data_IF_305782702976
#
_entry.id   IF_305782702976
#
_cell.length_a   1.000
_cell.length_b   1.000
_cell.length_c   1.000
_cell.angle_alpha   90.00
_cell.angle_beta   90.00
_cell.angle_gamma   90.00
#
_symmetry.space_group_name_H-M   'P 1'
#
loop_
_entity.id
_entity.type
_entity.pdbx_description
1 polymer ?
#
# COMPACT_ATOMS: atom_id res chain seq x y z
N UNK A 1 -22.79 -13.20 -4.16
CA UNK A 1 -22.15 -12.13 -3.26
C UNK A 1 -22.17 -11.17 -3.68
N UNK A 2 -21.86 -9.74 -3.25
CA UNK A 2 -21.57 -8.60 -3.46
C UNK A 2 -20.03 -7.93 -2.25
N UNK A 3 -19.85 -7.29 -3.29
CA UNK A 3 -18.27 -6.41 -2.32
C UNK A 3 -18.69 -5.39 -2.86
N UNK A 4 -18.25 -4.00 -1.52
CA UNK A 4 -18.54 -2.95 -2.36
C UNK A 4 -17.14 -1.86 -2.85
N UNK A 5 -15.52 -2.84 -2.31
CA UNK A 5 -14.61 -2.37 -3.03
C UNK A 5 -13.90 -1.61 -1.56
N UNK A 6 -12.76 -0.74 -2.61
CA UNK A 6 -11.97 0.27 -1.53
C UNK A 6 -12.63 1.41 -1.17
N UNK A 7 -11.65 2.74 -0.79
CA UNK A 7 -12.53 3.96 -0.66
C UNK A 7 -11.81 4.52 -2.23
N UNK A 8 -10.63 4.30 -2.44
CA UNK A 8 -9.86 5.10 -4.16
C UNK A 8 -10.32 4.40 -5.07
N UNK A 9 -10.21 4.86 -5.78
CA UNK A 9 -10.41 4.16 -7.48
C UNK A 9 -11.00 2.73 -7.36
N UNK A 10 -11.91 3.00 -6.90
CA UNK A 10 -13.12 1.88 -6.37
C UNK A 10 -13.60 1.32 -7.60
N UNK A 11 -13.87 -0.38 -7.48
CA UNK A 11 -15.05 -0.85 -8.29
C UNK A 11 -15.59 -1.87 -7.35
N UNK A 12 -16.72 -2.28 -7.80
CA UNK A 12 -17.59 -2.95 -6.76
C UNK A 12 -17.17 -4.34 -7.45
N UNK A 13 -18.09 -5.48 -7.24
CA UNK A 13 -18.03 -7.14 -7.49
C UNK A 13 -19.71 -7.55 -7.25
N UNK A 14 -19.81 -7.97 -8.24
CA UNK A 14 -20.81 -9.26 -7.62
C UNK A 14 -20.30 -10.90 -8.02
N UNK A 15 -20.23 -12.25 -7.21
CA UNK A 15 -20.04 -13.36 -7.41
C UNK A 15 -21.28 -14.10 -7.08
N UNK A 16 -21.00 -14.92 -8.26
CA UNK A 16 -22.48 -16.26 -8.53
C UNK A 16 -21.45 -17.61 -9.03
N UNK A 17 -21.82 -18.23 -8.41
CA UNK A 17 -21.43 -19.92 -9.31
C UNK A 17 -19.98 -20.01 -8.70
N UNK A 18 -18.77 -20.01 -9.82
CA UNK A 18 -17.59 -20.09 -10.29
C UNK A 18 -16.97 -18.87 -10.87
N UNK A 19 -17.83 -17.84 -10.65
CA UNK A 19 -17.48 -16.66 -11.68
C UNK A 19 -17.79 -15.44 -10.62
N UNK A 20 -16.90 -14.22 -10.94
CA UNK A 20 -16.76 -12.96 -10.00
C UNK A 20 -16.82 -11.73 -11.79
N UNK A 21 -17.68 -11.06 -11.10
CA UNK A 21 -17.56 -9.92 -11.73
C UNK A 21 -17.64 -8.32 -11.58
N UNK A 22 -16.28 -7.62 -11.26
CA UNK A 22 -16.29 -6.51 -10.86
C UNK A 22 -17.40 -5.57 -12.15
N UNK A 23 -17.36 -4.59 -11.67
CA UNK A 23 -18.04 -3.07 -12.03
C UNK A 23 -16.93 -2.14 -12.90
N UNK A 24 -17.25 -1.32 -13.57
CA UNK A 24 -16.91 -0.54 -14.10
C UNK A 24 -15.62 0.40 -12.91
N UNK A 25 -14.69 0.83 -13.28
CA UNK A 25 -14.22 1.79 -12.12
C UNK A 25 -15.47 3.21 -12.11
N UNK A 26 -15.62 3.51 -11.13
CA UNK A 26 -16.93 4.47 -9.93
C UNK A 26 -16.13 5.27 -9.90
N UNK A 27 -15.27 5.53 -9.45
CA UNK A 27 -13.96 6.40 -8.61
C UNK A 27 -13.70 7.00 -7.25
N UNK A 28 -13.18 7.79 -6.84
CA UNK A 28 -12.89 7.61 -5.62
C UNK A 28 -14.38 7.64 -4.38
N UNK A 29 -14.47 7.72 -3.53
CA UNK A 29 -15.84 7.27 -3.00
C UNK A 29 -15.92 8.79 -1.65
N UNK A 30 -14.91 9.15 -1.95
CA UNK A 30 -15.22 10.62 -1.08
C UNK A 30 -15.69 11.76 -1.81
N UNK A 31 -15.83 11.64 -3.40
CA UNK A 31 -16.28 12.18 -3.97
C UNK A 31 -17.88 12.22 -4.31
N UNK A 32 -18.44 13.52 -4.02
CA UNK A 32 -19.91 13.46 -4.35
C UNK A 32 -20.72 12.68 -5.20
N UNK A 33 -21.76 11.83 -4.84
CA UNK A 33 -22.20 10.77 -6.10
C UNK A 33 -21.74 9.24 -6.33
N UNK A 34 -20.65 9.42 -5.67
CA UNK A 34 -19.54 8.32 -5.80
C UNK A 34 -20.39 6.65 -5.51
N UNK A 35 -20.86 6.83 -3.96
CA UNK A 35 -21.43 6.09 -3.32
C UNK A 35 -22.86 5.47 -3.77
N UNK A 36 -23.72 6.64 -4.49
CA UNK A 36 -24.76 6.19 -5.11
C UNK A 36 -24.27 5.48 -6.28
N UNK A 37 -23.05 6.08 -7.29
CA UNK A 37 -22.93 5.29 -8.34
C UNK A 37 -22.17 4.19 -8.15
N UNK A 38 -21.66 3.52 -7.38
CA UNK A 38 -21.48 2.39 -7.03
C UNK A 38 -22.60 1.25 -6.32
N UNK A 39 -23.60 1.83 -5.69
CA UNK A 39 -25.30 1.52 -5.42
C UNK A 39 -25.88 0.85 -6.90
N UNK A 40 -26.14 2.15 -7.59
CA UNK A 40 -27.11 1.41 -8.68
C UNK A 40 -26.19 0.47 -9.71
N UNK A 41 -24.93 0.56 -9.78
CA UNK A 41 -24.27 -0.68 -10.45
C UNK A 41 -24.36 -2.08 -9.96
N UNK A 42 -23.77 -1.94 -8.57
CA UNK A 42 -23.73 -3.32 -7.96
C UNK A 42 -25.58 -3.85 -7.96
N UNK A 43 -26.77 -2.83 -7.81
CA UNK A 43 -27.98 -3.13 -7.83
C UNK A 43 -28.66 -3.99 -8.64
N UNK A 44 -27.43 -2.75 -10.25
CA UNK A 44 -28.26 -3.35 -11.61
C UNK A 44 -27.88 -4.72 -11.95
N UNK A 45 -26.02 -4.95 -11.60
CA UNK A 45 -25.17 -6.46 -11.57
C UNK A 45 -26.41 -7.47 -10.79
N UNK A 46 -26.98 -7.39 -9.54
CA UNK A 46 -27.77 -8.11 -8.82
C UNK A 46 -28.94 -8.84 -10.03
N UNK A 47 -29.38 -7.24 -10.38
CA UNK A 47 -30.90 -7.34 -11.44
C UNK A 47 -30.42 -8.44 -12.47
N UNK A 48 -29.65 -7.82 -13.35
CA UNK A 48 -29.55 -8.79 -14.69
C UNK A 48 -28.91 -10.20 -14.29
N UNK A 49 -27.84 -10.51 -13.11
CA UNK A 49 -27.69 -11.85 -12.46
C UNK A 49 -28.74 -12.83 -12.14
N UNK A 50 -29.57 -11.91 -11.85
CA UNK A 50 -30.69 -12.56 -10.76
C UNK A 50 -30.58 -12.84 -9.42
N UNK A 51 -29.47 -12.05 -8.89
CA UNK A 51 -28.84 -12.70 -7.40
C UNK A 51 -29.17 -11.62 -6.11
N UNK A 52 -29.33 -12.67 -5.43
CA UNK A 52 -29.65 -12.32 -4.33
C UNK A 52 -28.83 -12.66 -3.12
N UNK A 53 -27.99 -11.65 -2.82
CA UNK A 53 -26.79 -11.95 -1.91
C UNK A 53 -27.34 -12.45 -0.71
N UNK A 54 -26.06 -13.66 -0.49
CA UNK A 54 -25.87 -14.04 1.05
C UNK A 54 -25.17 -13.58 1.89
N UNK A 55 -23.76 -12.71 0.99
CA UNK A 55 -23.31 -12.14 1.21
C UNK A 55 -22.50 -11.16 0.87
N UNK A 56 -22.54 -9.78 1.92
CA UNK A 56 -21.97 -8.81 1.38
C UNK A 56 -20.10 -8.22 1.80
N UNK A 57 -19.60 -8.01 1.22
CA UNK A 57 -18.08 -7.78 1.81
C UNK A 57 -17.91 -6.51 1.72
N UNK A 58 -16.88 -5.73 2.70
CA UNK A 58 -16.58 -4.64 2.76
C UNK A 58 -15.09 -4.06 3.82
N UNK A 59 -14.48 -3.48 3.01
CA UNK A 59 -12.65 -3.08 3.67
C UNK A 59 -13.20 -2.79 5.31
N UNK A 60 -12.05 -3.61 6.12
CA UNK A 60 -12.41 -3.22 7.54
C UNK A 60 -12.24 -1.50 7.65
N UNK A 61 -11.88 -1.23 7.17
CA UNK A 61 -11.57 0.71 7.27
C UNK A 61 -12.74 1.26 7.69
N UNK A 62 -13.00 1.58 9.33
CA UNK A 62 -13.86 2.20 9.86
C UNK A 62 -14.91 3.36 9.28
N UNK A 63 -13.75 4.27 8.60
CA UNK A 63 -14.02 5.02 8.27
C UNK A 63 -14.24 5.63 6.29
N UNK A 64 -14.53 4.79 5.76
CA UNK A 64 -14.33 4.24 4.25
C UNK A 64 -16.58 4.70 3.86
N UNK A 65 -16.37 5.41 2.95
CA UNK A 65 -17.65 6.04 2.85
C UNK A 65 -18.64 5.28 2.46
N UNK A 66 -18.53 3.75 1.61
CA UNK A 66 -19.11 2.89 1.23
C UNK A 66 -19.52 1.91 2.16
N UNK A 67 -19.47 2.28 3.15
CA UNK A 67 -19.66 1.01 4.53
C UNK A 67 -21.10 0.87 4.66
N UNK A 68 -21.84 2.31 4.60
CA UNK A 68 -23.47 2.88 4.53
C UNK A 68 -23.95 1.90 4.12
N UNK A 69 -23.50 2.02 2.46
CA UNK A 69 -23.86 1.35 1.35
C UNK A 69 -23.85 -0.25 1.52
N UNK A 70 -22.74 -0.93 2.43
CA UNK A 70 -22.81 -2.74 2.28
C UNK A 70 -23.66 -2.79 3.68
N UNK A 71 -23.84 -2.17 4.90
CA UNK A 71 -24.96 -2.43 5.60
C UNK A 71 -25.92 -2.31 5.75
N UNK A 72 -26.65 -0.94 4.37
CA UNK A 72 -27.66 -1.18 4.06
C UNK A 72 -28.35 -2.58 2.92
N UNK A 73 -27.25 -2.96 2.19
CA UNK A 73 -27.18 -3.68 0.87
C UNK A 73 -27.23 -5.66 2.19
N UNK A 74 -26.71 -5.41 3.64
CA UNK A 74 -26.44 -6.81 4.08
C UNK A 74 -27.97 -6.77 4.98
N UNK A 75 -28.51 -5.38 5.32
CA UNK A 75 -29.88 -5.34 5.86
C UNK A 75 -31.21 -5.76 5.03
N UNK A 76 -31.47 -5.23 3.46
CA UNK A 76 -31.87 -5.39 2.77
C UNK A 76 -32.39 -6.59 2.53
N UNK A 77 -31.45 -7.36 1.88
CA UNK A 77 -31.20 -9.06 1.73
C UNK A 77 -31.03 -10.36 2.58
N UNK A 78 -31.12 -9.84 3.80
CA UNK A 78 -30.44 -11.01 5.00
C UNK A 78 -29.29 -11.34 4.98
N UNK A 79 -28.78 -10.46 4.28
CA UNK A 79 -26.89 -11.15 4.21
C UNK A 79 -25.86 -10.69 5.04
N UNK A 80 -25.08 -11.79 5.08
CA UNK A 80 -23.74 -11.86 6.23
C UNK A 80 -23.33 -10.82 5.54
N UNK A 81 -22.83 -9.81 6.86
CA UNK A 81 -21.76 -8.35 6.35
C UNK A 81 -20.29 -9.03 6.82
N UNK A 82 -19.46 -9.06 5.97
CA UNK A 82 -17.65 -9.65 6.53
C UNK A 82 -17.22 -8.79 5.81
N UNK A 83 -16.07 -7.65 7.20
CA UNK A 83 -14.97 -7.65 7.11
C UNK A 83 -13.94 -7.90 6.39
N UNK A 84 -13.16 -7.22 5.64
CA UNK A 84 -11.94 -8.21 4.78
C UNK A 84 -11.02 -6.89 5.09
N UNK A 85 -10.01 -7.37 5.92
CA UNK A 85 -8.28 -6.57 5.77
C UNK A 85 -8.14 -6.21 4.14
N UNK A 86 -7.56 -5.06 3.73
CA UNK A 86 -7.30 -4.64 2.44
C UNK A 86 -6.16 -5.19 1.74
N UNK A 87 -4.89 -5.48 2.56
CA UNK A 87 -3.84 -6.18 2.04
C UNK A 87 -4.20 -7.63 2.08
N UNK A 88 -5.25 -8.25 2.75
CA UNK A 88 -5.43 -9.67 1.96
C UNK A 88 -6.62 -9.93 0.83
N UNK A 89 -7.02 -8.60 0.77
CA UNK A 89 -8.11 -8.66 -0.52
C UNK A 89 -6.78 -8.22 -1.48
N UNK A 90 -5.99 -7.33 -1.41
CA UNK A 90 -4.90 -7.13 -2.80
C UNK A 90 -4.13 -8.85 -2.77
N UNK A 91 -4.17 -9.31 -1.95
CA UNK A 91 -3.26 -11.15 -1.97
C UNK A 91 -4.25 -12.14 -2.57
N UNK A 92 -5.34 -11.95 -2.05
CA UNK A 92 -6.31 -12.96 -2.78
C UNK A 92 -6.91 -12.76 -4.21
N UNK A 93 -7.09 -11.23 -4.39
CA UNK A 93 -6.96 -10.93 -6.04
C UNK A 93 -6.19 -10.95 -6.74
N UNK A 94 -5.09 -10.92 -6.72
CA UNK A 94 -3.68 -11.52 -7.11
C UNK A 94 -3.36 -13.18 -7.67
N UNK A 95 -3.82 -13.90 -6.27
CA UNK A 95 -3.89 -15.21 -5.82
C UNK A 95 -4.96 -15.77 -7.18
N UNK A 96 -6.16 -14.89 -7.47
CA UNK A 96 -7.25 -15.75 -8.29
C UNK A 96 -6.92 -15.38 -9.79
N UNK A 97 -5.76 -14.70 -10.12
CA UNK A 97 -5.48 -15.09 -11.34
C UNK A 97 -5.16 -16.48 -12.24
N UNK A 98 -4.06 -16.92 -11.04
CA UNK A 98 -3.89 -18.23 -10.96
C UNK A 98 -4.27 -19.23 -11.11
N UNK A 99 -5.73 -18.88 -10.04
CA UNK A 99 -6.39 -20.19 -9.74
C UNK A 99 -6.15 -20.56 -8.41
N UNK A 100 -5.35 -20.36 -7.23
CA UNK A 100 -4.96 -20.91 -6.30
C UNK A 100 -5.98 -21.83 -5.78
N UNK A 101 -5.78 -22.58 -5.30
CA UNK A 101 -6.54 -23.53 -4.57
C UNK A 101 -6.86 -23.24 -3.27
N UNK A 102 -8.40 -22.96 -2.75
CA UNK A 102 -8.91 -22.71 -1.51
C UNK A 102 -7.98 -23.84 -0.35
N UNK A 103 -7.35 -22.85 0.70
CA UNK A 103 -6.69 -23.34 1.49
C UNK A 103 -5.49 -23.32 1.62
N UNK A 104 -4.74 -22.81 -0.09
CA UNK A 104 -3.51 -23.10 -0.45
C UNK A 104 -3.01 -21.95 0.38
N UNK A 105 -1.33 -21.92 0.88
CA UNK A 105 -0.98 -20.59 1.31
C UNK A 105 -0.12 -19.74 0.26
N UNK A 106 0.25 -18.94 -0.17
CA UNK A 106 1.01 -17.86 -0.88
C UNK A 106 1.82 -16.93 -0.37
N UNK A 107 2.84 -16.69 -0.79
CA UNK A 107 3.51 -15.28 0.29
C UNK A 107 3.03 -14.19 -1.66
N UNK A 108 2.46 -12.72 -0.62
CA UNK A 108 2.28 -11.73 -1.56
C UNK A 108 2.91 -10.75 -0.72
N UNK A 109 3.62 -9.59 -1.81
CA UNK A 109 4.18 -8.17 -1.44
C UNK A 109 2.91 -7.43 -1.19
N UNK A 110 2.30 -7.03 -0.90
CA UNK A 110 1.27 -6.02 -0.71
C UNK A 110 1.72 -4.51 -0.51
N UNK A 111 1.90 -3.74 -1.55
CA UNK A 111 2.58 -2.65 -1.15
C UNK A 111 1.61 -1.21 -1.86
N UNK A 112 1.30 -0.39 -1.14
CA UNK A 112 0.40 0.32 -1.72
C UNK A 112 0.36 1.96 -0.57
N UNK A 113 -0.46 2.73 -1.11
CA UNK A 113 -0.09 4.28 -0.33
C UNK A 113 -1.17 4.13 1.08
N UNK A 114 -2.38 3.50 1.60
CA UNK A 114 -2.43 3.45 2.80
C UNK A 114 -3.96 2.29 2.37
N UNK A 115 -3.33 1.11 3.71
CA UNK A 115 -4.68 0.66 3.94
C UNK A 115 -4.51 -0.01 5.90
N UNK A 116 -5.91 0.12 5.88
CA UNK A 116 -6.12 -0.02 7.45
C UNK A 116 -5.16 -1.51 7.70
N UNK A 117 -4.66 -1.37 8.84
CA UNK A 117 -3.99 -2.24 9.34
C UNK A 117 -5.27 -3.05 10.39
N UNK A 118 -4.49 -4.50 10.82
CA UNK A 118 -5.89 -5.23 12.39
C UNK A 118 -5.24 -4.84 13.45
N UNK A 119 -4.25 -3.71 13.66
CA UNK A 119 -3.89 -2.99 15.07
C UNK A 119 -3.67 -1.69 14.70
N UNK A 120 -4.61 -0.99 13.90
CA UNK A 120 -5.28 -0.26 13.82
C UNK A 120 -3.96 1.23 13.30
N UNK A 121 -2.90 0.62 12.53
CA UNK A 121 -2.09 1.26 11.70
C UNK A 121 -2.22 1.57 10.26
N UNK A 122 -1.27 2.29 9.69
CA UNK A 122 -1.76 2.28 8.80
C UNK A 122 -0.59 1.88 7.86
N UNK A 123 -1.23 0.13 7.06
CA UNK A 123 -0.58 -0.88 6.10
C UNK A 123 -0.15 -0.22 5.03
N UNK A 124 0.80 -0.75 4.09
CA UNK A 124 1.13 -0.40 2.69
C UNK A 124 2.96 -0.96 2.17
N UNK A 125 3.15 -1.32 2.52
CA UNK A 125 4.71 -2.31 3.05
C UNK A 125 4.57 -3.48 3.01
N UNK A 126 3.93 -4.01 3.09
CA UNK A 126 3.70 -5.53 3.54
C UNK A 126 4.28 -6.62 2.60
N UNK A 127 4.51 -8.04 3.66
CA UNK A 127 4.73 -9.29 2.80
C UNK A 127 4.21 -9.76 3.65
N UNK A 128 3.12 -10.53 3.46
CA UNK A 128 1.52 -11.39 3.91
C UNK A 128 2.58 -13.12 3.42
N UNK A 129 2.21 -13.94 4.20
CA UNK A 129 1.75 -15.54 3.73
C UNK A 129 -0.06 -15.37 4.16
N UNK A 130 -0.59 -15.64 2.77
CA UNK A 130 -1.80 -15.54 2.36
C UNK A 130 -2.43 -16.51 2.24
N UNK A 131 -4.05 -17.42 2.77
CA UNK A 131 -5.13 -18.07 1.72
C UNK A 131 -5.75 -17.08 1.76
N UNK A 132 -6.99 -18.04 1.05
CA UNK A 132 -8.02 -16.80 1.06
C UNK A 132 -8.89 -16.77 2.40
N UNK A 133 -8.63 -17.66 3.08
CA UNK A 133 -9.37 -17.38 4.82
C UNK A 133 -8.57 -16.62 5.79
N UNK A 134 -7.30 -16.59 5.55
CA UNK A 134 -6.80 -16.38 6.65
C UNK A 134 -5.34 -15.69 6.01
N UNK A 135 -4.14 -14.96 7.07
CA UNK A 135 -3.15 -14.28 6.50
C UNK A 135 -2.36 -14.08 7.79
N UNK A 136 -0.67 -14.10 7.46
CA UNK A 136 0.41 -13.76 8.69
C UNK A 136 1.05 -12.87 7.96
N UNK A 137 1.00 -11.36 8.63
CA UNK A 137 1.68 -10.47 8.57
C UNK A 137 3.31 -10.94 8.71
N UNK A 138 4.45 -11.25 7.90
CA UNK A 138 5.22 -11.58 7.94
C UNK A 138 6.75 -11.01 7.56
N UNK A 139 6.46 -9.77 7.33
CA UNK A 139 7.46 -8.54 6.75
C UNK A 139 6.64 -7.50 6.55
N UNK A 140 7.51 -6.42 6.95
CA UNK A 140 7.01 -4.81 6.71
C UNK A 140 7.91 -4.04 6.33
N UNK A 141 7.66 -2.54 5.78
CA UNK A 141 8.59 -1.57 5.66
C UNK A 141 8.83 -1.36 7.51
N UNK A 142 9.99 -0.51 7.93
CA UNK A 142 9.96 0.02 8.70
C UNK A 142 8.67 0.92 9.57
N UNK A 143 7.90 0.68 10.61
CA UNK A 143 7.10 1.66 11.24
C UNK A 143 7.50 3.01 11.57
N UNK A 144 7.00 3.94 11.00
CA UNK A 144 7.15 5.41 11.26
C UNK A 144 6.11 6.25 11.56
N UNK A 145 6.28 6.95 12.06
CA UNK A 145 5.12 8.15 12.52
C UNK A 145 4.60 9.18 11.15
N UNK A 146 3.39 9.65 11.02
CA UNK A 146 3.34 10.18 10.08
C UNK A 146 2.21 11.55 10.34
N UNK A 147 3.27 12.74 10.88
CA UNK A 147 2.49 13.77 11.24
C UNK A 147 1.68 14.42 10.40
N UNK A 148 0.24 14.50 11.36
CA UNK A 148 -0.68 14.77 10.20
C UNK A 148 -1.79 14.03 9.38
N UNK A 149 -1.35 13.22 9.67
CA UNK A 149 -2.26 12.35 8.53
C UNK A 149 -2.79 12.28 7.05
N UNK A 150 -3.65 12.38 6.50
CA UNK A 150 -3.79 13.15 5.41
C UNK A 150 -3.34 13.64 5.23
N UNK A 151 -3.20 15.03 5.52
CA UNK A 151 -2.15 16.13 5.27
C UNK A 151 -0.54 15.94 5.14
N UNK A 152 0.02 15.06 5.56
CA UNK A 152 0.97 14.18 5.26
C UNK A 152 0.76 13.37 3.59
N UNK A 153 0.32 13.27 3.38
CA UNK A 153 -0.13 12.60 2.32
C UNK A 153 -0.37 13.61 0.77
N UNK A 154 -0.55 15.14 1.50
CA UNK A 154 -0.56 15.99 0.63
C UNK A 154 0.33 17.13 0.64
N UNK A 155 1.31 17.25 1.62
CA UNK A 155 2.34 17.35 2.34
C UNK A 155 3.51 16.60 2.16
N UNK A 156 4.11 16.18 1.31
CA UNK A 156 5.31 15.32 1.75
C UNK A 156 6.43 15.09 2.67
N UNK A 157 6.36 16.65 2.70
CA UNK A 157 7.56 16.75 3.33
C UNK A 157 7.60 16.60 5.09
N UNK A 158 6.23 16.34 5.47
CA UNK A 158 5.53 15.69 6.85
C UNK A 158 5.85 14.33 6.67
N UNK A 159 5.73 13.60 5.60
CA UNK A 159 6.01 12.18 5.97
C UNK A 159 7.63 11.71 6.03
N UNK A 160 8.56 12.85 5.47
CA UNK A 160 9.79 13.05 5.80
C UNK A 160 10.36 13.71 7.38
N UNK A 161 9.82 14.33 7.61
CA UNK A 161 10.21 14.59 9.10
C UNK A 161 9.81 13.38 9.82
N UNK A 162 8.45 12.40 9.58
CA UNK A 162 8.54 11.32 10.68
C UNK A 162 9.30 10.31 10.16
N UNK A 163 9.66 9.99 9.02
CA UNK A 163 10.84 9.00 8.94
C UNK A 163 12.23 9.57 9.07
N UNK A 164 12.83 10.68 9.15
CA UNK A 164 13.89 11.36 9.77
C UNK A 164 13.89 11.65 11.26
N UNK A 165 12.73 11.44 11.92
CA UNK A 165 12.63 11.34 13.54
C UNK A 165 12.95 9.71 13.63
N UNK A 166 11.87 9.01 12.80
CA UNK A 166 12.80 7.26 12.90
C UNK A 166 13.72 7.00 12.53
N UNK A 167 14.91 7.51 11.60
CA UNK A 167 16.32 8.06 11.67
C UNK A 167 17.33 8.10 12.77
N UNK A 168 16.83 8.53 13.41
CA UNK A 168 17.19 9.26 14.64
C UNK A 168 17.92 10.40 14.87
N UNK A 169 17.37 11.24 13.27
CA UNK A 169 17.98 12.86 13.97
C UNK A 169 16.96 13.53 14.31
N UNK A 170 17.75 13.92 15.62
CA UNK A 170 17.31 14.89 16.42
C UNK A 170 16.60 16.11 15.45
N UNK A 171 15.70 16.92 16.61
CA UNK A 171 14.87 18.33 16.00
C UNK A 171 15.44 19.14 15.57
N UNK A 172 16.88 19.54 15.53
CA UNK A 172 17.65 20.48 15.02
C UNK A 172 18.35 20.18 13.61
N UNK A 173 18.74 18.24 13.90
CA UNK A 173 19.79 18.28 12.66
C UNK A 173 18.28 18.08 11.65
N UNK A 174 17.60 17.38 12.29
CA UNK A 174 16.02 17.12 10.61
C UNK A 174 15.53 18.51 10.40
N UNK A 175 15.55 19.56 11.44
CA UNK A 175 15.07 21.28 10.42
C UNK A 175 16.68 21.85 9.77
N UNK A 176 17.56 21.81 9.96
CA UNK A 176 18.94 21.89 9.70
C UNK A 176 18.94 21.24 7.80
N UNK A 177 18.86 19.55 8.31
CA UNK A 177 18.59 19.04 7.16
C UNK A 177 17.71 19.66 5.92
N UNK A 178 16.36 20.14 6.33
CA UNK A 178 15.31 20.38 5.58
C UNK A 178 15.32 21.97 5.17
N UNK A 179 16.15 23.12 5.80
CA UNK A 179 16.34 24.32 5.94
C UNK A 179 17.55 23.95 4.54
N UNK A 180 19.03 22.96 4.69
CA UNK A 180 19.57 23.09 3.52
C UNK A 180 19.06 22.60 2.56
N UNK A 181 18.06 21.77 2.37
CA UNK A 181 17.18 21.13 0.89
C UNK A 181 16.23 22.35 0.80
N UNK A 182 16.46 23.55 1.31
CA UNK A 182 14.80 24.17 0.80
C UNK A 182 13.66 23.83 0.86
N UNK A 183 13.52 22.76 2.06
CA UNK A 183 12.03 21.92 2.47
C UNK A 183 11.33 22.90 3.00
N UNK A 184 11.82 24.21 3.91
CA UNK A 184 10.57 25.36 4.82
C UNK A 184 10.03 26.26 3.71
N UNK A 185 10.45 26.25 2.84
CA UNK A 185 9.51 27.30 2.14
C UNK A 185 7.76 26.82 2.17
N UNK A 186 7.44 28.03 1.97
CA UNK A 186 5.95 28.00 2.13
C UNK A 186 4.82 27.31 0.78
N UNK A 187 5.60 26.94 -0.06
CA UNK A 187 5.45 26.01 -1.56
C UNK A 187 5.82 24.40 -0.71
N UNK A 188 6.67 24.45 -0.24
CA UNK A 188 6.73 22.79 0.68
C UNK A 188 5.88 22.59 1.75
N UNK A 189 5.86 23.36 2.61
CA UNK A 189 5.91 23.62 3.76
C UNK A 189 4.91 24.64 4.33
N UNK A 190 3.05 24.46 4.23
CA UNK A 190 2.78 25.66 4.04
C UNK A 190 2.76 27.17 5.46
N UNK A 191 3.40 26.36 6.87
CA UNK A 191 3.61 27.38 7.53
C UNK A 191 5.14 27.02 8.50
N UNK A 192 6.28 26.81 6.86
CA UNK A 192 7.57 26.31 7.20
C UNK A 192 7.64 25.94 8.54
N UNK A 193 9.40 26.43 8.76
CA UNK A 193 9.81 25.79 10.21
C UNK A 193 9.11 25.68 11.59
N UNK A 194 8.10 26.62 11.60
CA UNK A 194 6.84 26.42 12.90
C UNK A 194 6.29 24.48 12.53
N UNK A 195 5.73 24.83 11.28
CA UNK A 195 5.07 23.38 10.81
C UNK A 195 6.20 22.46 10.97
N UNK A 196 7.36 22.26 10.93
CA UNK A 196 8.10 21.45 10.74
C UNK A 196 8.52 20.92 12.47
N UNK A 197 8.98 21.80 13.39
CA UNK A 197 8.93 21.83 14.36
C UNK A 197 7.87 20.74 15.20
N UNK A 198 6.56 21.56 15.15
CA UNK A 198 5.36 21.06 15.57
C UNK A 198 5.67 19.20 14.89
N UNK A 199 5.52 19.02 13.73
CA UNK A 199 5.19 17.79 12.80
C UNK A 199 6.33 17.02 13.63
N UNK A 200 7.68 17.18 13.60
CA UNK A 200 8.41 16.72 14.67
C UNK A 200 8.35 16.20 15.35
N UNK A 201 8.02 17.25 16.50
CA UNK A 201 7.18 16.52 18.07
C UNK A 201 5.86 16.14 17.76
N UNK A 202 5.45 15.92 17.27
CA UNK A 202 4.18 15.10 17.00
C UNK A 202 4.54 13.32 16.69
N UNK A 203 5.95 13.62 15.81
CA UNK A 203 6.38 12.05 16.00
C UNK A 203 6.74 11.49 17.31
N UNK A 204 8.03 12.19 17.57
CA UNK A 204 8.78 12.04 18.63
C UNK A 204 7.75 11.76 19.89
N UNK A 205 6.65 12.89 20.17
CA UNK A 205 5.90 12.29 20.92
C UNK A 205 4.66 11.02 20.81
N UNK A 206 4.41 10.72 19.84
CA UNK A 206 4.33 9.54 19.51
C UNK A 206 2.34 9.78 18.98
N UNK A 207 2.50 11.28 19.03
CA UNK A 207 1.00 11.44 18.65
C UNK A 207 0.52 11.85 17.35
N UNK A 208 1.11 11.13 16.31
CA UNK A 208 0.70 10.59 15.08
C UNK A 208 0.92 9.22 14.54
N UNK A 209 -0.37 8.65 13.93
CA UNK A 209 -0.21 7.53 13.51
C UNK A 209 0.50 6.95 13.33
N UNK A 210 0.84 5.50 13.05
CA UNK A 210 2.14 4.78 12.68
C UNK A 210 1.58 3.96 11.31
N UNK A 211 2.47 4.47 10.70
CA UNK A 211 2.74 3.42 9.19
C UNK A 211 3.80 2.91 8.65
N UNK A 212 3.39 1.85 7.81
CA UNK A 212 4.46 0.87 7.20
C UNK A 212 4.37 1.23 5.41
N UNK A 213 3.76 2.37 5.44
CA UNK A 213 3.39 2.74 3.80
C UNK A 213 4.44 2.69 2.80
N UNK A 214 4.22 2.20 1.74
CA UNK A 214 5.56 2.28 0.54
C UNK A 214 4.89 3.39 0.08
N UNK A 215 3.71 3.93 -0.48
CA UNK A 215 3.46 5.22 -0.91
C UNK A 215 4.06 6.44 -0.19
N UNK A 216 3.51 6.63 1.19
CA UNK A 216 4.19 7.66 2.56
C UNK A 216 6.40 7.35 1.95
N UNK A 217 6.69 6.56 2.14
CA UNK A 217 7.71 6.03 2.01
C UNK A 217 8.21 6.89 0.99
N UNK A 218 8.07 6.70 -0.34
CA UNK A 218 8.69 6.93 -1.85
C UNK A 218 7.95 8.79 -1.77
N UNK A 219 7.13 9.39 -1.16
CA UNK A 219 6.41 10.65 -1.25
C UNK A 219 7.54 11.20 -0.25
N UNK A 220 7.85 11.23 0.94
CA UNK A 220 8.93 11.38 1.44
C UNK A 220 10.51 11.47 1.19
N UNK A 221 11.10 10.43 -0.08
CA UNK A 221 11.82 10.45 -0.33
C UNK A 221 12.22 11.15 -1.32
N UNK A 222 10.68 11.26 -2.87
CA UNK A 222 10.60 11.99 -3.35
C UNK A 222 10.70 13.96 -2.96
N UNK A 223 10.20 13.95 -1.67
CA UNK A 223 10.54 15.96 -1.01
C UNK A 223 11.91 15.69 -0.81
N UNK A 224 12.72 14.97 -0.13
CA UNK A 224 14.22 14.90 -0.38
C UNK A 224 14.94 15.11 -1.47
N UNK A 225 14.57 14.42 -2.16
CA UNK A 225 14.84 14.66 -3.40
C UNK A 225 15.00 16.11 -4.55
N UNK A 226 14.05 16.72 -3.55
CA UNK A 226 13.74 17.98 -4.62
C UNK A 226 12.43 17.74 -5.77
N UNK A 227 12.39 16.18 -6.18
CA UNK A 227 11.05 15.63 -7.06
C UNK A 227 10.29 16.49 -6.97
N UNK A 228 8.93 16.27 -6.00
CA UNK A 228 7.44 16.47 -5.62
C UNK A 228 7.90 16.62 -4.25
N UNK A 229 7.00 17.78 -3.70
CA UNK A 229 7.33 18.55 -2.12
C UNK A 229 5.65 18.59 -1.85
N UNK A 230 4.37 18.43 -2.89
CA UNK A 230 2.81 18.57 -3.31
C UNK A 230 2.53 17.52 -3.58
N UNK A 231 1.54 17.13 -3.37
CA UNK A 231 0.43 16.26 -4.30
C UNK A 231 -0.77 16.84 -4.63
N UNK A 232 -0.36 16.90 -5.73
CA UNK A 232 -2.08 17.44 -6.84
C UNK A 232 -2.97 16.27 -7.18
N UNK A 233 -2.56 14.94 -7.41
CA UNK A 233 -3.71 13.75 -7.53
C UNK A 233 -2.54 12.94 -6.98
N UNK A 234 -3.81 11.84 -6.73
CA UNK A 234 -3.42 10.95 -6.13
C UNK A 234 -2.09 9.32 -7.13
N UNK A 235 -1.03 8.97 -5.75
CA UNK A 235 0.24 8.92 -6.59
C UNK A 235 1.49 10.00 -6.81
N UNK A 236 1.08 11.18 -6.81
CA UNK A 236 1.74 11.90 -7.81
C UNK A 236 3.17 11.77 -7.22
N UNK A 237 3.52 12.26 -6.08
CA UNK A 237 5.24 11.92 -5.59
C UNK A 237 5.64 10.76 -5.99
N UNK A 238 5.26 9.90 -5.72
CA UNK A 238 5.96 8.18 -6.05
C UNK A 238 6.06 8.14 -8.11
N UNK A 239 4.89 8.59 -8.13
CA UNK A 239 5.50 8.45 -9.77
C UNK A 239 6.31 9.45 -10.06
N UNK A 240 6.57 10.97 -9.88
CA UNK A 240 7.70 11.51 -10.33
C UNK A 240 8.80 10.88 -10.15
N UNK A 241 8.71 10.12 -8.88
CA UNK A 241 9.92 9.60 -8.72
C UNK A 241 10.84 8.49 -8.99
N UNK A 242 9.42 7.65 -9.78
CA UNK A 242 10.10 6.52 -10.44
C UNK A 242 10.34 7.06 -11.76
N UNK A 243 9.28 8.21 -12.48
CA UNK A 243 9.74 8.94 -13.57
C UNK A 243 11.25 9.11 -13.59
N UNK A 244 11.66 10.55 -11.96
CA UNK A 244 13.20 11.26 -12.10
C UNK A 244 14.20 9.74 -12.41
N UNK A 245 13.65 8.64 -12.02
CA UNK A 245 14.75 7.33 -11.90
C UNK A 245 15.32 6.48 -13.15
N UNK A 246 14.51 7.16 -14.75
CA UNK A 246 14.54 6.46 -15.96
C UNK A 246 16.12 6.94 -16.11
N UNK A 247 16.71 5.86 -16.66
CA UNK A 247 18.33 6.33 -17.00
C UNK A 247 19.55 6.67 -16.02
N UNK A 248 18.51 6.52 -14.80
CA UNK A 248 19.73 6.52 -13.67
C UNK A 248 20.93 5.06 -13.49
N UNK A 249 22.04 5.30 -13.10
CA UNK A 249 22.77 4.25 -12.73
C UNK A 249 22.27 3.73 -11.38
N UNK A 250 22.09 2.28 -11.19
CA UNK A 250 21.72 1.83 -9.92
C UNK A 250 23.32 1.70 -8.54
N UNK A 251 23.45 2.15 -7.75
CA UNK A 251 24.36 1.79 -6.96
C UNK A 251 24.37 0.52 -5.89
N UNK A 252 23.65 -0.15 -6.62
CA UNK A 252 23.71 -1.54 -5.40
C UNK A 252 22.88 -1.45 -4.22
N UNK A 253 22.54 -0.45 -3.75
CA UNK A 253 22.16 -0.37 -1.80
C UNK A 253 20.92 -1.05 -2.03
N UNK A 254 20.95 -2.21 -0.80
CA UNK A 254 19.52 -2.24 -0.12
C UNK A 254 19.70 -2.09 1.06
N UNK A 255 18.45 -1.49 1.71
CA UNK A 255 18.46 -1.89 3.02
C UNK A 255 18.66 -3.10 3.63
N UNK A 256 18.82 -3.29 5.24
CA UNK A 256 18.87 -4.48 6.25
C UNK A 256 17.46 -4.81 6.36
N UNK A 257 17.73 -6.09 6.66
CA UNK A 257 16.04 -6.53 7.05
C UNK A 257 16.64 -6.98 8.74
N UNK A 258 15.62 -6.24 9.00
CA UNK A 258 15.88 -6.34 10.83
C UNK A 258 14.61 -6.85 11.44
N UNK A 259 14.83 -7.81 12.44
CA UNK A 259 13.59 -8.18 13.67
C UNK A 259 12.76 -7.57 14.48
N UNK A 260 11.73 -7.57 14.11
CA UNK A 260 11.04 -6.28 14.96
C UNK A 260 9.65 -7.46 15.43
N UNK A 261 9.41 -7.97 16.65
CA UNK A 261 8.11 -8.42 17.38
C UNK A 261 7.81 -9.42 16.30
N UNK A 262 8.76 -10.35 16.32
CA UNK A 262 9.16 -11.96 15.49
C UNK A 262 8.24 -11.66 13.91
N UNK A 263 8.94 -10.74 12.98
CA UNK A 263 8.79 -10.52 11.89
C UNK A 263 9.80 -9.44 11.47
N UNK A 264 10.14 -9.88 9.77
CA UNK A 264 10.86 -9.10 9.63
C UNK A 264 10.88 -7.74 9.04
N UNK A 265 11.73 -6.35 8.89
CA UNK A 265 11.67 -5.42 8.63
C UNK A 265 12.58 -4.86 7.86
N UNK A 266 12.33 -3.76 6.56
CA UNK A 266 13.16 -3.39 6.24
C UNK A 266 13.08 -2.18 6.16
N UNK A 267 14.41 -1.74 6.59
CA UNK A 267 15.08 -0.47 7.54
C UNK A 267 15.17 0.60 6.83
N UNK A 268 13.96 1.36 6.46
CA UNK A 268 13.68 2.71 5.87
C UNK A 268 14.38 3.79 6.24
N UNK A 269 14.70 3.56 8.06
CA UNK A 269 15.38 4.58 8.17
C UNK A 269 16.95 4.68 8.04
N UNK A 270 17.69 3.35 7.59
CA UNK A 270 19.00 3.08 7.16
C UNK A 270 18.79 3.65 5.93
N UNK A 271 17.82 3.70 4.57
CA UNK A 271 17.53 3.81 3.52
C UNK A 271 17.68 5.39 3.77
N UNK A 272 17.27 6.47 4.46
CA UNK A 272 17.40 7.63 4.27
C UNK A 272 18.30 8.03 4.48
N UNK A 273 18.97 7.38 5.55
CA UNK A 273 20.38 7.76 6.32
C UNK A 273 21.68 7.65 4.82
N UNK A 274 21.54 6.41 4.18
CA UNK A 274 22.00 6.28 2.91
C UNK A 274 21.90 7.47 1.96
N UNK A 275 20.19 7.74 1.74
CA UNK A 275 20.48 8.80 0.56
C UNK A 275 21.09 10.45 1.13
N UNK A 276 20.76 10.53 2.69
CA UNK A 276 21.29 12.28 3.01
C UNK A 276 23.16 12.50 2.73
N UNK A 277 23.35 11.35 2.86
CA UNK A 277 25.15 10.58 2.68
C UNK A 277 25.18 10.71 1.29
N UNK A 278 24.58 10.87 0.42
CA UNK A 278 24.94 10.71 -1.00
C UNK A 278 24.12 11.74 -2.03
N UNK A 279 23.25 12.50 -1.78
CA UNK A 279 22.48 13.94 -1.94
C UNK A 279 23.42 14.84 -2.60
N UNK A 280 24.44 15.15 -2.02
CA UNK A 280 25.39 15.61 -2.22
C UNK A 280 26.30 15.03 -3.68
N UNK A 281 26.40 13.84 -3.68
CA UNK A 281 27.51 13.47 -4.48
C UNK A 281 26.81 12.29 -5.79
N UNK A 282 25.54 12.22 -6.17
CA UNK A 282 25.20 11.44 -6.81
C UNK A 282 23.96 12.51 -7.36
N UNK A 283 23.54 11.74 -8.67
CA UNK A 283 22.34 12.62 -9.44
C UNK A 283 21.08 11.94 -8.33
N UNK A 284 20.35 12.91 -8.20
CA UNK A 284 18.94 12.59 -7.65
C UNK A 284 17.93 11.65 -8.71
N UNK A 285 18.32 11.53 -10.13
CA UNK A 285 18.22 10.43 -10.60
C UNK A 285 19.14 9.06 -10.23
N UNK A 286 19.94 8.77 -9.70
CA UNK A 286 20.84 8.06 -9.43
C UNK A 286 20.17 7.37 -8.33
N UNK A 287 20.39 8.31 -7.18
CA UNK A 287 19.57 7.62 -5.63
C UNK A 287 18.25 7.43 -6.71
N UNK A 288 17.03 7.84 -6.95
CA UNK A 288 15.82 7.52 -6.84
C UNK A 288 15.71 6.06 -7.50
N UNK A 289 16.64 5.65 -9.03
CA UNK A 289 16.59 3.98 -9.27
C UNK A 289 17.52 3.13 -8.21
N UNK A 290 18.04 3.44 -7.52
CA UNK A 290 18.90 2.80 -5.98
C UNK A 290 17.70 2.71 -4.81
N UNK A 291 17.48 3.70 -4.78
CA UNK A 291 16.08 3.81 -3.78
C UNK A 291 15.28 2.79 -4.05
N UNK A 292 14.73 2.84 -4.41
CA UNK A 292 13.41 2.11 -5.68
C UNK A 292 13.92 0.31 -5.92
N UNK A 293 14.90 0.14 -6.38
CA UNK A 293 15.39 -1.01 -6.32
C UNK A 293 15.60 -1.45 -5.26
N UNK A 294 16.15 -0.79 -4.28
CA UNK A 294 16.65 -1.35 -2.97
C UNK A 294 15.58 -1.83 -2.10
N UNK A 295 15.02 -1.29 -1.92
CA UNK A 295 13.46 -1.44 -1.29
C UNK A 295 12.61 -2.46 -1.83
N UNK A 296 12.73 -3.34 -3.37
CA UNK A 296 12.03 -4.19 -4.11
C UNK A 296 13.09 -4.97 -3.54
N UNK A 297 14.58 -5.23 -3.35
CA UNK A 297 15.20 -6.04 -3.65
C UNK A 297 15.07 -6.48 -1.93
N UNK A 298 15.00 -5.66 -0.84
CA UNK A 298 15.16 -5.79 0.59
C UNK A 298 13.37 -7.10 0.69
N UNK A 299 12.21 -6.13 -0.11
CA UNK A 299 11.02 -6.86 0.44
C UNK A 299 11.25 -8.20 -0.38
N UNK A 300 11.61 -8.13 -1.77
CA UNK A 300 12.08 -9.47 -2.34
C UNK A 300 12.74 -11.04 -1.48
N UNK A 301 13.23 -10.21 -0.86
CA UNK A 301 14.47 -11.29 0.08
C UNK A 301 14.05 -11.18 1.64
N UNK A 302 12.98 -10.33 1.72
CA UNK A 302 11.99 -10.80 2.91
C UNK A 302 10.68 -11.81 2.38
N UNK A 303 10.40 -11.57 1.70
CA UNK A 303 9.53 -12.54 0.79
C UNK A 303 9.97 -13.99 0.59
N UNK A 304 11.24 -13.96 -0.07
CA UNK A 304 11.68 -15.22 -0.70
C UNK A 304 12.29 -16.39 1.33
N UNK A 305 12.17 -15.61 1.87
CA UNK A 305 12.63 -16.43 3.55
C UNK A 305 11.19 -16.36 4.04
N UNK A 306 10.16 -15.83 3.92
CA UNK A 306 8.67 -16.22 4.41
C UNK A 306 8.18 -17.31 2.83
N UNK A 307 8.62 -17.72 1.90
CA UNK A 307 8.60 -18.67 0.81
C UNK A 307 9.08 -20.01 1.15
N UNK A 308 10.12 -20.22 1.84
CA UNK A 308 10.45 -21.62 2.79
C UNK A 308 9.48 -22.77 2.55
N UNK A 309 9.55 -23.58 2.42
CA UNK A 309 8.34 -24.39 2.29
C UNK A 309 6.85 -24.38 1.76
N UNK A 310 6.98 -23.27 1.24
CA UNK A 310 5.85 -22.58 0.41
C UNK A 310 5.83 -23.28 -1.10
N UNK A 311 4.81 -23.21 -1.84
CA UNK A 311 5.29 -23.89 -3.39
C UNK A 311 4.64 -22.70 -4.05
N UNK A 312 5.19 -22.80 -5.30
CA UNK A 312 4.74 -21.51 -6.57
C UNK A 312 5.16 -20.02 -6.25
N UNK A 313 4.79 -19.30 -6.90
CA UNK A 313 5.30 -17.75 -7.29
C UNK A 313 4.73 -16.85 -5.74
N UNK A 314 5.91 -16.24 -5.88
CA UNK A 314 5.43 -14.58 -5.31
C UNK A 314 4.35 -14.30 -5.92
N UNK A 315 3.63 -13.23 -5.13
CA UNK A 315 2.70 -12.78 -5.72
C UNK A 315 3.34 -10.97 -5.02
N UNK A 316 2.69 -9.77 -6.33
CA UNK A 316 3.00 -8.86 -5.59
C UNK A 316 2.03 -7.67 -6.15
N UNK A 317 0.99 -7.32 -4.94
CA UNK A 317 -0.38 -6.13 -5.54
C UNK A 317 0.06 -5.38 -4.98
N UNK A 318 -1.19 -4.34 -4.73
CA UNK A 318 -1.28 -3.04 -4.42
C UNK A 318 -1.31 -2.03 -5.12
N UNK A 319 -1.50 -0.77 -4.95
CA UNK A 319 -1.40 0.71 -5.86
C UNK A 319 0.28 0.98 -6.31
N UNK A 320 1.29 0.32 -5.73
CA UNK A 320 2.77 0.54 -5.78
C UNK A 320 3.05 -0.51 -6.74
N UNK A 321 2.39 -1.66 -6.80
CA UNK A 321 3.39 -3.16 -8.10
C UNK A 321 3.43 -2.32 -9.35
N UNK A 322 2.68 -1.34 -9.67
CA UNK A 322 3.19 -0.23 -10.94
C UNK A 322 4.26 -0.03 -11.03
N UNK A 323 4.96 0.27 -10.06
CA UNK A 323 6.07 0.75 -10.03
C UNK A 323 7.18 -0.05 -10.52
N UNK A 324 8.11 0.02 -11.40
CA UNK A 324 8.90 -0.36 -12.64
C UNK A 324 9.98 -1.20 -11.73
N UNK A 325 10.76 -0.21 -11.08
CA UNK A 325 11.80 0.25 -10.09
C UNK A 325 11.71 -0.59 -8.94
N UNK A 326 10.82 -0.99 -7.81
CA UNK A 326 10.42 -1.31 -7.17
C UNK A 326 10.53 -3.45 -7.83
N UNK A 327 9.56 -3.75 -8.32
CA UNK A 327 9.28 -4.56 -9.54
C UNK A 327 10.09 -5.37 -10.04
N UNK A 328 11.20 -4.51 -10.48
CA UNK A 328 12.61 -5.16 -10.90
C UNK A 328 13.43 -5.83 -9.56
N UNK A 329 13.76 -4.71 -8.89
CA UNK A 329 14.56 -5.22 -7.24
C UNK A 329 14.00 -6.55 -6.66
N UNK A 330 12.61 -6.53 -6.48
CA UNK A 330 11.62 -7.65 -6.23
C UNK A 330 12.21 -8.90 -7.27
N UNK A 331 12.19 -8.97 -8.30
CA UNK A 331 12.44 -10.08 -8.97
C UNK A 331 14.07 -10.39 -9.25
N UNK A 332 14.87 -9.38 -8.74
CA UNK A 332 15.98 -9.80 -9.22
C UNK A 332 16.15 -10.75 -7.56
N UNK A 333 15.89 -10.23 -6.75
CA UNK A 333 16.00 -10.72 -5.22
C UNK A 333 15.74 -12.08 -5.33
N UNK A 334 14.17 -11.97 -5.72
CA UNK A 334 13.67 -13.93 -6.35
C UNK A 334 14.37 -14.78 -6.85
N UNK A 335 14.70 -13.89 -7.99
CA UNK A 335 15.29 -15.20 -8.93
C UNK A 335 16.51 -15.94 -8.25
N UNK A 336 17.28 -14.69 -7.22
CA UNK A 336 18.47 -15.36 -6.84
C UNK A 336 17.79 -16.49 -5.97
N UNK A 337 17.06 -16.54 -5.13
CA UNK A 337 16.31 -18.29 -4.74
C UNK A 337 15.44 -19.06 -5.60
N UNK A 338 15.71 -18.76 -6.93
CA UNK A 338 14.76 -19.76 -8.09
C UNK A 338 12.84 -19.28 -8.08
N UNK A 339 12.67 -18.36 -7.33
CA UNK A 339 11.51 -17.92 -7.08
C UNK A 339 11.03 -17.15 -8.20
N UNK A 340 9.86 -17.18 -8.99
CA UNK A 340 9.26 -16.55 -9.62
C UNK A 340 7.78 -15.58 -8.95
N UNK A 341 8.16 -14.15 -9.42
CA UNK A 341 7.23 -12.78 -9.59
C UNK A 341 5.88 -13.08 -10.25
N UNK A 342 4.61 -13.01 -9.64
CA UNK A 342 4.07 -12.62 -10.55
C UNK A 342 2.80 -11.22 -10.02
N UNK A 343 2.85 -11.13 -11.08
CA UNK A 343 1.66 -9.76 -10.65
C UNK A 343 0.12 -9.57 -11.53
N UNK A 344 -0.54 -9.28 -11.26
CA UNK A 344 -2.23 -9.20 -11.58
C UNK A 344 -2.12 -8.42 -13.05
N UNK A 345 -2.73 -9.26 -14.28
CA UNK A 345 -2.83 -8.40 -15.48
C UNK A 345 -4.34 -8.52 -15.86
N UNK A 346 -4.83 -9.14 -15.54
CA UNK A 346 -6.75 -9.14 -15.58
C UNK A 346 -7.20 -8.61 -14.89
N UNK A 347 -6.78 -8.36 -13.82
CA UNK A 347 -7.28 -7.61 -12.69
C UNK A 347 -6.15 -6.49 -12.20
N UNK A 348 -6.53 -5.15 -12.12
CA UNK A 348 -5.87 -4.13 -11.45
C UNK A 348 -5.10 -4.55 -10.39
N UNK A 349 -3.64 -4.09 -10.13
CA UNK A 349 -3.05 -4.57 -8.81
C UNK A 349 -3.74 -3.38 -7.50
N UNK A 350 -4.11 -2.20 -8.20
CA UNK A 350 -4.74 -1.45 -7.08
C UNK A 350 -5.81 -1.68 -6.52
N UNK A 351 -6.07 -0.78 -5.64
CA UNK A 351 -7.76 -0.58 -5.31
C UNK A 351 -8.71 -1.19 -6.41
N UNK A 352 -9.03 -0.57 -7.57
CA UNK A 352 -10.15 -1.95 -8.52
C UNK A 352 -9.70 -3.24 -8.35
N UNK A 353 -8.89 -3.48 -8.09
CA UNK A 353 -9.42 -5.24 -7.79
C UNK A 353 -9.91 -5.24 -6.32
N UNK A 354 -9.77 -4.74 -6.06
CA UNK A 354 -9.86 -5.09 -3.65
C UNK A 354 -11.14 -5.54 -3.72
N UNK A 355 -12.85 -5.60 -4.57
CA UNK A 355 -13.60 -5.91 -4.54
C UNK A 355 -13.68 -7.34 -4.99
N UNK A 356 -12.85 -7.70 -5.11
CA UNK A 356 -13.03 -9.08 -6.38
C UNK A 356 -12.05 -10.17 -5.38
N UNK A 357 -11.19 -9.26 -4.35
CA UNK A 357 -10.18 -9.99 -3.30
C UNK A 357 -11.20 -10.12 -2.10
N UNK A 358 -12.35 -9.55 -1.52
CA UNK A 358 -12.68 -9.20 -0.73
C UNK A 358 -14.02 -10.15 -1.00
N UNK A 359 -14.34 -10.34 -2.18
CA UNK A 359 -15.42 -11.81 -2.23
C UNK A 359 -14.93 -13.10 -2.23
N UNK A 360 -13.25 -13.02 -2.64
CA UNK A 360 -12.76 -14.72 -2.54
C UNK A 360 -13.12 -14.77 -0.91
N UNK A 361 -12.48 -13.86 0.16
CA UNK A 361 -11.93 -13.84 1.11
C UNK A 361 -13.47 -14.06 1.88
N UNK A 362 -14.12 -13.13 1.59
CA UNK A 362 -15.57 -13.32 2.19
C UNK A 362 -16.37 -15.19 2.29
N UNK A 363 -16.36 -15.40 0.74
CA UNK A 363 -16.30 -16.58 0.52
C UNK A 363 -15.61 -17.50 1.24
N UNK A 364 -14.36 -17.81 1.26
CA UNK A 364 -13.66 -18.63 2.23
C UNK A 364 -13.47 -18.85 3.48
N UNK A 365 -13.95 -17.76 4.00
CA UNK A 365 -14.33 -17.83 5.89
C UNK A 365 -15.56 -18.23 5.97
N UNK A 366 -16.77 -18.18 4.91
CA UNK A 366 -17.87 -18.66 5.60
C UNK A 366 -18.01 -20.39 4.65
N UNK A 367 -17.01 -20.83 3.86
CA UNK A 367 -17.14 -22.19 3.30
C UNK A 367 -17.84 -21.51 2.77
N UNK A 368 -17.64 -21.11 1.59
CA UNK A 368 -18.49 -21.24 -0.01
C UNK A 368 -17.13 -20.64 -1.25
N UNK A 369 -16.67 -21.66 -1.18
CA UNK A 369 -15.15 -20.86 -1.82
C UNK A 369 -14.53 -22.83 -2.44
#
# INVERSE_FOLDING_TARGET
MVAVGAELQTAGAVAFEDKVVPTQYIGDMDEPGQVEELERELRWFMEVYFLKPRIVAMDMHPGYHNRGLAARLAEEYDAELVEVQHHHAHAAAAMLEDRVPPGEEKVAITIDGTGYGVDSTIWGGEVLVASYNSFTRVASLYPFRLPGGDAAAKWPVRALIGLMQASGLDEEEALDALQRYGLLSRDKLPHGETEARVSYRLAAFGKAPLTTSMGRTLDALAALLRIAWRRDYEGEPAMKLEAAARGGRDHGYTPRLLSLDGRLVVDTPELLQWVLENIDRLSARDIAVTIQRGLGRALGEAAARAARGLEGPVYISGGAAVNTFIVQGARQALSGYGLEVRIPRRLPPGDGGVAVGQLLVAAAKLGEI
#
